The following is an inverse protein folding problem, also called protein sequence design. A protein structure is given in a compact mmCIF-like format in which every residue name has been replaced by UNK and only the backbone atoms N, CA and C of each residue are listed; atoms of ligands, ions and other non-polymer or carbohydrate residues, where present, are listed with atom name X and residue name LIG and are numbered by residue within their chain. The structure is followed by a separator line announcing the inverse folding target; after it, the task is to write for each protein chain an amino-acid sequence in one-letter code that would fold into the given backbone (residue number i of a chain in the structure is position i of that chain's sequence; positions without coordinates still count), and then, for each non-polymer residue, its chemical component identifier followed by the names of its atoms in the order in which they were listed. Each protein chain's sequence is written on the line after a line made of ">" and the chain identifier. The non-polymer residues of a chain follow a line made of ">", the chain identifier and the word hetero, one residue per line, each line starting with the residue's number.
data_IF_493272345334
#
_entry.id   IF_493272345334
#
_cell.length_a   1.000
_cell.length_b   1.000
_cell.length_c   1.000
_cell.angle_alpha   90.00
_cell.angle_beta   90.00
_cell.angle_gamma   90.00
#
_symmetry.space_group_name_H-M   'P 1'
#
loop_
_entity.id
_entity.type
_entity.pdbx_description
1 polymer ?
#
# COMPACT_ATOMS: atom_id res chain seq x y z
N UNK A 1 -16.23 -22.38 -36.13
CA UNK A 1 -15.41 -21.51 -36.70
C UNK A 1 -15.08 -22.58 -37.84
N UNK A 2 -16.02 -22.08 -39.11
CA UNK A 2 -16.49 -23.53 -40.32
C UNK A 2 -14.50 -23.63 -41.15
N UNK A 3 -14.80 -24.94 -41.32
CA UNK A 3 -13.40 -25.04 -42.74
C UNK A 3 -13.31 -24.49 -43.69
N UNK A 4 -14.29 -23.36 -44.18
CA UNK A 4 -13.56 -22.54 -45.09
C UNK A 4 -12.63 -21.65 -44.64
N UNK A 5 -12.72 -21.25 -43.30
CA UNK A 5 -11.44 -19.91 -43.00
C UNK A 5 -10.13 -20.46 -42.87
N UNK A 6 -9.96 -22.37 -42.39
CA UNK A 6 -8.70 -22.64 -42.86
C UNK A 6 -7.63 -22.59 -44.14
N UNK A 7 -8.74 -22.42 -45.00
CA UNK A 7 -7.97 -22.83 -46.64
C UNK A 7 -8.06 -21.61 -47.19
N UNK A 8 -8.48 -20.29 -46.57
CA UNK A 8 -8.10 -18.89 -47.23
C UNK A 8 -6.51 -18.78 -46.29
N UNK A 9 -6.16 -19.11 -45.03
CA UNK A 9 -4.98 -18.79 -44.73
C UNK A 9 -4.00 -19.68 -45.26
N UNK A 10 -4.36 -20.93 -45.84
CA UNK A 10 -3.24 -21.49 -46.31
C UNK A 10 -2.61 -20.84 -47.85
N UNK A 11 -3.69 -20.31 -48.55
CA UNK A 11 -3.52 -19.26 -50.00
C UNK A 11 -3.01 -18.44 -49.76
N UNK A 12 -2.59 -17.63 -48.93
CA UNK A 12 -1.93 -16.34 -48.16
C UNK A 12 -0.42 -17.12 -47.40
N UNK A 13 -0.18 -17.39 -47.04
CA UNK A 13 1.27 -18.13 -46.71
C UNK A 13 1.95 -18.53 -48.44
N UNK A 14 1.20 -19.08 -49.13
CA UNK A 14 2.16 -19.57 -50.02
C UNK A 14 2.27 -18.32 -51.30
N UNK A 15 1.44 -17.12 -51.12
CA UNK A 15 1.81 -15.89 -51.25
C UNK A 15 3.04 -15.31 -51.00
N UNK A 16 3.52 -15.12 -49.79
CA UNK A 16 4.16 -14.20 -49.13
C UNK A 16 5.95 -15.15 -49.01
N UNK A 17 5.64 -16.37 -49.53
CA UNK A 17 7.17 -17.23 -49.46
C UNK A 17 7.92 -17.46 -50.96
N UNK A 18 7.35 -16.69 -51.76
CA UNK A 18 7.23 -16.47 -53.41
C UNK A 18 8.43 -15.33 -53.93
N UNK A 19 8.59 -14.10 -53.19
CA UNK A 19 9.68 -13.20 -53.24
C UNK A 19 10.52 -13.08 -51.99
N UNK A 20 10.84 -14.13 -51.08
CA UNK A 20 11.93 -13.87 -50.00
C UNK A 20 13.14 -15.74 -50.14
N UNK A 21 14.52 -14.93 -50.51
CA UNK A 21 15.18 -15.89 -50.22
C UNK A 21 15.64 -16.29 -48.98
N UNK A 22 14.67 -17.27 -48.55
CA UNK A 22 14.65 -17.76 -47.05
C UNK A 22 16.15 -18.96 -47.24
N UNK A 23 16.91 -19.22 -48.45
CA UNK A 23 18.00 -20.28 -48.79
C UNK A 23 18.88 -19.93 -47.23
N UNK A 24 19.42 -18.79 -47.15
CA UNK A 24 20.77 -18.68 -45.87
C UNK A 24 19.95 -19.04 -44.55
N UNK A 25 18.73 -18.54 -44.27
CA UNK A 25 18.10 -18.91 -43.09
C UNK A 25 17.91 -20.26 -42.85
N UNK A 26 17.54 -21.18 -43.94
CA UNK A 26 17.11 -22.65 -43.72
C UNK A 26 18.12 -23.44 -43.69
N UNK A 27 19.28 -22.98 -44.23
CA UNK A 27 20.53 -23.68 -44.04
C UNK A 27 21.33 -23.61 -43.08
N UNK A 28 21.12 -22.35 -42.11
CA UNK A 28 21.53 -21.69 -40.92
C UNK A 28 20.81 -22.73 -39.47
N UNK A 29 19.25 -23.02 -40.52
CA UNK A 29 18.35 -23.55 -38.87
C UNK A 29 18.59 -24.83 -38.88
N UNK A 30 18.61 -25.87 -40.45
CA UNK A 30 19.43 -27.13 -40.57
C UNK A 30 20.66 -27.53 -39.41
N UNK A 31 21.77 -26.62 -39.79
CA UNK A 31 22.80 -26.79 -39.20
C UNK A 31 22.21 -26.59 -37.61
N UNK A 32 21.47 -25.66 -37.23
CA UNK A 32 21.02 -25.38 -35.84
C UNK A 32 20.24 -26.70 -34.91
N UNK A 33 19.73 -27.61 -36.39
CA UNK A 33 18.45 -28.49 -35.97
C UNK A 33 19.79 -30.05 -36.13
N UNK A 34 20.65 -29.94 -37.00
CA UNK A 34 21.70 -30.70 -36.71
C UNK A 34 22.15 -31.11 -35.33
N UNK A 35 22.89 -29.68 -35.01
CA UNK A 35 23.69 -29.81 -33.78
C UNK A 35 22.59 -29.99 -32.28
N UNK A 36 20.63 -29.76 -32.91
CA UNK A 36 20.30 -30.11 -31.56
C UNK A 36 20.01 -31.44 -31.51
N UNK A 37 20.50 -32.24 -32.59
CA UNK A 37 19.95 -33.71 -32.22
C UNK A 37 20.90 -34.17 -31.28
N UNK A 38 19.93 -35.08 -30.10
CA UNK A 38 20.36 -35.32 -29.12
C UNK A 38 21.91 -36.17 -28.81
N UNK A 39 22.40 -36.49 -29.69
CA UNK A 39 23.69 -37.84 -30.10
C UNK A 39 24.56 -36.79 -30.19
N UNK A 40 24.80 -35.66 -30.06
CA UNK A 40 26.20 -34.88 -29.91
C UNK A 40 26.11 -34.61 -28.79
N UNK A 41 25.45 -33.93 -27.80
CA UNK A 41 25.61 -33.34 -26.49
C UNK A 41 25.81 -34.65 -25.46
N UNK A 42 25.58 -35.71 -25.72
CA UNK A 42 25.61 -36.85 -25.13
C UNK A 42 27.33 -37.13 -24.84
N UNK A 43 27.85 -37.03 -26.46
CA UNK A 43 29.76 -36.95 -26.34
C UNK A 43 30.26 -36.25 -25.73
N UNK A 44 29.49 -34.91 -25.87
CA UNK A 44 30.76 -33.96 -25.46
C UNK A 44 30.72 -33.87 -24.02
N UNK A 45 31.98 -34.03 -23.04
CA UNK A 45 31.73 -33.82 -21.86
C UNK A 45 31.73 -32.90 -21.34
N UNK A 46 30.82 -32.81 -19.70
CA UNK A 46 30.18 -31.74 -19.05
C UNK A 46 31.06 -30.24 -18.62
N UNK A 47 32.49 -30.80 -18.54
CA UNK A 47 33.17 -29.44 -18.81
C UNK A 47 33.36 -28.57 -20.20
N UNK A 48 32.62 -29.21 -20.64
CA UNK A 48 32.79 -27.87 -22.06
C UNK A 48 31.64 -27.55 -22.25
N UNK A 49 30.61 -28.58 -21.94
CA UNK A 49 29.08 -27.80 -22.15
C UNK A 49 28.37 -26.33 -20.89
N UNK A 50 29.32 -26.78 -20.05
CA UNK A 50 29.57 -25.97 -18.56
C UNK A 50 30.60 -25.31 -18.01
N UNK A 51 30.39 -23.95 -18.01
CA UNK A 51 31.45 -23.36 -17.62
C UNK A 51 31.01 -22.21 -16.84
N UNK A 52 31.23 -22.16 -15.68
CA UNK A 52 30.80 -21.34 -14.37
C UNK A 52 31.79 -19.64 -14.90
N UNK A 53 30.91 -18.70 -15.30
CA UNK A 53 32.20 -17.44 -15.59
C UNK A 53 31.61 -17.01 -13.99
N UNK A 54 33.57 -16.70 -13.49
CA UNK A 54 33.59 -16.01 -12.67
C UNK A 54 33.54 -14.63 -12.71
N UNK A 55 34.19 -14.34 -13.55
CA UNK A 55 34.65 -12.67 -14.33
C UNK A 55 33.80 -12.43 -15.28
N UNK A 56 32.86 -11.07 -14.55
CA UNK A 56 32.12 -10.99 -15.58
C UNK A 56 32.90 -10.45 -16.43
N UNK A 57 32.06 -9.71 -18.03
CA UNK A 57 32.95 -8.75 -18.98
C UNK A 57 32.52 -7.38 -18.25
N UNK A 58 34.05 -6.74 -18.22
CA UNK A 58 34.10 -5.18 -17.83
C UNK A 58 34.02 -4.62 -19.19
N UNK A 59 33.79 -4.51 -20.26
CA UNK A 59 33.29 -4.04 -21.40
C UNK A 59 31.80 -3.63 -21.49
N UNK A 60 31.01 -4.25 -20.53
CA UNK A 60 29.28 -4.39 -20.57
C UNK A 60 29.17 -2.87 -19.84
N UNK A 61 30.33 -2.50 -18.64
CA UNK A 61 30.41 -1.12 -17.81
C UNK A 61 30.42 0.01 -18.56
N UNK A 62 31.46 -0.28 -19.66
CA UNK A 62 32.08 1.31 -20.42
C UNK A 62 30.87 1.67 -21.51
N UNK A 63 30.39 -0.04 -21.71
CA UNK A 63 28.96 0.91 -23.13
C UNK A 63 27.68 0.85 -21.88
N UNK A 64 27.35 1.81 -21.17
CA UNK A 64 26.17 2.53 -21.27
C UNK A 64 25.27 2.49 -22.13
N UNK A 65 24.30 1.57 -22.40
CA UNK A 65 23.61 1.89 -23.48
C UNK A 65 23.51 3.57 -23.52
N UNK A 66 23.90 4.85 -24.37
CA UNK A 66 23.08 5.57 -24.53
C UNK A 66 21.64 5.16 -24.28
N UNK A 67 20.85 6.39 -23.77
CA UNK A 67 19.75 6.35 -22.67
C UNK A 67 18.93 6.79 -24.21
N UNK A 68 18.26 5.99 -24.34
CA UNK A 68 17.19 5.95 -25.55
C UNK A 68 16.54 6.84 -25.60
N UNK A 69 16.74 7.99 -26.21
CA UNK A 69 15.78 9.32 -26.54
C UNK A 69 14.15 8.73 -26.66
N UNK A 70 13.62 9.71 -25.77
CA UNK A 70 12.18 9.48 -25.67
C UNK A 70 12.08 9.47 -27.39
N UNK A 71 10.66 8.77 -27.53
CA UNK A 71 10.24 8.52 -28.78
C UNK A 71 9.61 9.88 -29.57
N UNK A 72 9.58 10.64 -29.12
CA UNK A 72 9.25 12.00 -29.31
C UNK A 72 10.73 13.07 -29.81
N UNK A 73 11.94 12.30 -29.20
CA UNK A 73 12.90 13.47 -29.52
C UNK A 73 13.76 12.51 -30.59
N UNK A 74 13.59 11.38 -30.83
CA UNK A 74 13.53 11.05 -32.14
C UNK A 74 13.10 11.08 -33.55
N UNK A 75 11.90 11.22 -33.19
CA UNK A 75 10.51 11.81 -34.88
C UNK A 75 11.12 12.99 -34.60
N UNK A 76 11.72 14.41 -34.02
CA UNK A 76 12.26 15.57 -33.98
C UNK A 76 13.48 15.98 -34.51
N UNK A 77 14.25 14.23 -33.85
CA UNK A 77 15.61 14.60 -34.60
C UNK A 77 15.63 14.04 -36.06
N UNK A 78 14.66 13.60 -36.64
CA UNK A 78 14.95 12.25 -37.64
C UNK A 78 14.39 13.57 -38.30
N UNK A 79 15.81 14.37 -39.25
CA UNK A 79 15.38 14.71 -40.75
C UNK A 79 15.25 13.86 -42.20
N UNK A 80 14.18 13.76 -42.64
CA UNK A 80 13.85 13.05 -43.87
C UNK A 80 14.76 14.05 -45.20
N UNK A 81 15.63 12.72 -45.65
CA UNK A 81 16.51 13.44 -46.63
C UNK A 81 15.69 13.54 -48.10
N UNK A 82 14.55 14.22 -47.95
CA UNK A 82 14.09 14.44 -49.41
C UNK A 82 13.44 16.34 -48.83
N UNK A 83 14.48 16.86 -49.02
CA UNK A 83 14.57 18.14 -49.33
C UNK A 83 13.21 18.85 -50.19
N UNK A 84 11.68 19.05 -50.03
CA UNK A 84 10.81 19.19 -50.54
C UNK A 84 10.17 20.56 -49.88
N UNK A 85 11.25 21.37 -49.38
CA UNK A 85 10.69 22.68 -49.14
C UNK A 85 11.99 23.82 -48.99
N UNK A 86 13.24 23.70 -50.28
CA UNK A 86 14.11 24.07 -50.37
C UNK A 86 13.91 25.28 -51.49
N UNK A 87 12.48 25.58 -52.46
CA UNK A 87 11.93 26.28 -53.66
C UNK A 87 11.64 27.80 -53.06
N UNK A 88 10.64 27.50 -51.35
CA UNK A 88 10.48 29.25 -50.99
C UNK A 88 11.14 30.04 -51.22
N UNK A 89 12.04 30.77 -52.43
CA UNK A 89 12.72 32.31 -51.93
C UNK A 89 11.46 32.91 -51.19
N UNK A 90 12.17 34.16 -50.15
CA UNK A 90 11.20 35.14 -49.38
C UNK A 90 11.29 35.84 -50.82
N UNK A 91 11.09 36.01 -52.00
CA UNK A 91 10.68 36.84 -52.57
C UNK A 91 9.27 36.79 -53.15
N UNK A 92 8.35 35.60 -53.40
CA UNK A 92 7.34 35.15 -53.01
C UNK A 92 6.11 35.84 -52.59
N UNK A 93 6.20 36.42 -50.72
CA UNK A 93 5.68 36.66 -50.03
C UNK A 93 5.21 38.22 -49.99
N UNK A 94 5.66 39.16 -51.04
CA UNK A 94 5.21 40.65 -51.35
C UNK A 94 3.98 41.47 -51.51
N UNK A 95 3.17 40.01 -52.29
CA UNK A 95 1.62 40.69 -52.70
C UNK A 95 0.61 39.92 -52.55
N UNK A 96 0.57 39.52 -51.12
CA UNK A 96 -0.81 39.53 -50.07
C UNK A 96 -1.00 39.73 -48.78
N UNK A 97 -0.59 41.08 -49.11
CA UNK A 97 -0.39 41.91 -47.40
C UNK A 97 -1.31 43.24 -47.62
N UNK A 98 -2.30 43.12 -48.06
CA UNK A 98 -3.60 44.20 -47.82
C UNK A 98 -5.18 43.56 -47.62
N UNK A 99 -5.32 43.34 -46.40
CA UNK A 99 -6.93 43.45 -45.79
C UNK A 99 -7.22 42.08 -44.60
N UNK A 100 -6.09 42.46 -43.67
CA UNK A 100 -6.54 41.72 -42.54
C UNK A 100 -6.15 42.36 -41.15
N UNK A 101 -5.65 43.71 -40.92
CA UNK A 101 -4.74 43.87 -39.84
C UNK A 101 -5.41 44.59 -39.02
N UNK A 102 -6.61 44.26 -38.62
CA UNK A 102 -7.76 44.66 -37.17
C UNK A 102 -8.07 43.95 -36.26
N UNK A 103 -8.03 42.59 -36.40
CA UNK A 103 -7.56 41.57 -35.35
C UNK A 103 -6.48 40.89 -35.20
N UNK A 104 -5.37 40.76 -35.62
CA UNK A 104 -4.22 40.12 -35.04
C UNK A 104 -3.73 41.19 -33.90
N UNK A 105 -4.24 42.46 -33.71
CA UNK A 105 -3.68 43.77 -33.16
C UNK A 105 -4.67 43.55 -31.43
N UNK A 106 -5.81 43.17 -31.33
CA UNK A 106 -6.64 43.36 -30.24
C UNK A 106 -6.10 41.98 -29.40
N UNK A 107 -5.80 41.14 -29.95
CA UNK A 107 -5.29 39.96 -29.09
C UNK A 107 -3.94 39.76 -28.65
N UNK A 108 -3.40 40.34 -29.11
CA UNK A 108 -1.86 40.85 -28.56
C UNK A 108 -1.85 41.98 -27.31
N UNK A 109 -3.47 42.65 -27.05
CA UNK A 109 -3.65 43.75 -26.02
C UNK A 109 -4.39 42.63 -24.81
N UNK A 110 -4.86 41.67 -25.33
CA UNK A 110 -5.53 40.95 -23.97
C UNK A 110 -4.51 40.31 -23.62
N UNK A 111 -3.63 39.68 -24.20
CA UNK A 111 -2.58 39.28 -23.50
C UNK A 111 -1.39 39.60 -22.33
N UNK A 112 -1.24 40.62 -22.95
CA UNK A 112 -0.76 42.05 -21.83
C UNK A 112 -1.16 42.11 -20.54
N UNK A 113 -2.41 42.25 -20.63
CA UNK A 113 -3.71 42.48 -19.53
C UNK A 113 -3.13 41.60 -18.44
N UNK A 114 -2.78 40.17 -18.98
CA UNK A 114 -2.87 38.85 -17.76
C UNK A 114 -1.30 39.09 -16.44
N UNK A 115 -0.56 40.32 -16.83
CA UNK A 115 0.63 40.41 -16.23
C UNK A 115 0.06 41.57 -15.06
N UNK A 116 -1.23 42.19 -15.13
CA UNK A 116 -1.71 42.80 -13.97
C UNK A 116 -2.11 42.05 -12.72
N UNK A 117 -3.07 40.72 -12.54
CA UNK A 117 -3.37 39.83 -12.01
C UNK A 117 -2.57 38.99 -11.22
N UNK A 118 -1.32 39.13 -11.04
CA UNK A 118 -0.50 38.37 -10.59
C UNK A 118 0.44 38.93 -9.68
N UNK A 119 0.00 38.99 -8.40
CA UNK A 119 1.05 40.06 -7.61
C UNK A 119 2.02 40.09 -7.35
N UNK A 120 2.70 41.38 -7.41
CA UNK A 120 3.73 41.87 -7.65
C UNK A 120 5.06 40.91 -6.70
N UNK A 121 5.87 39.62 -7.43
CA UNK A 121 6.67 40.00 -6.99
C UNK A 121 8.26 40.53 -7.42
N UNK A 122 8.88 41.57 -6.38
CA UNK A 122 10.10 42.15 -6.50
C UNK A 122 11.10 41.62 -7.29
N UNK A 123 11.61 41.70 -8.24
CA UNK A 123 12.83 41.73 -9.16
C UNK A 123 13.68 42.58 -9.19
N UNK A 124 14.24 42.79 -8.28
CA UNK A 124 15.59 43.49 -8.10
C UNK A 124 16.93 42.90 -8.49
N UNK A 125 16.69 42.05 -9.55
CA UNK A 125 17.78 41.71 -10.52
C UNK A 125 18.01 42.06 -11.91
N UNK A 126 18.31 42.90 -12.19
CA UNK A 126 18.65 43.38 -13.65
C UNK A 126 19.08 44.40 -13.64
N UNK A 127 19.99 45.01 -12.66
CA UNK A 127 21.08 46.19 -12.85
C UNK A 127 22.56 45.68 -12.75
N UNK A 128 22.87 44.88 -13.19
CA UNK A 128 24.05 43.91 -12.78
C UNK A 128 24.76 44.19 -14.20
N UNK A 129 24.42 43.97 -15.73
CA UNK A 129 24.32 44.02 -16.84
C UNK A 129 24.90 45.28 -17.64
N UNK A 130 24.68 46.37 -17.08
CA UNK A 130 25.07 47.69 -17.93
C UNK A 130 26.21 48.17 -17.24
N UNK A 131 27.39 47.43 -16.65
CA UNK A 131 28.53 47.87 -16.22
C UNK A 131 29.71 47.08 -17.25
N UNK A 132 29.74 46.98 -17.89
CA UNK A 132 30.87 46.19 -18.49
C UNK A 132 31.22 47.03 -19.73
N UNK A 133 32.22 47.81 -19.32
CA UNK A 133 33.04 48.55 -20.07
C UNK A 133 33.71 48.01 -20.87
N UNK A 134 33.08 47.71 -22.56
CA UNK A 134 34.64 46.90 -23.28
C UNK A 134 35.59 47.87 -23.86
N UNK A 135 36.45 48.21 -23.31
CA UNK A 135 37.52 48.89 -23.82
C UNK A 135 38.50 47.92 -24.59
N UNK A 136 37.78 48.00 -25.80
CA UNK A 136 38.73 47.56 -27.02
C UNK A 136 38.26 47.84 -28.44
N UNK A 137 39.10 48.68 -28.95
CA UNK A 137 39.08 49.29 -30.13
C UNK A 137 39.43 48.16 -31.15
N UNK A 138 38.32 47.41 -32.03
CA UNK A 138 38.32 46.84 -32.98
C UNK A 138 38.38 47.87 -33.87
N UNK A 139 39.99 47.84 -34.74
CA UNK A 139 40.25 48.14 -36.06
C UNK A 139 39.02 47.15 -37.22
N UNK A 140 39.00 48.45 -38.15
CA UNK A 140 37.43 48.00 -39.13
C UNK A 140 38.16 47.07 -39.92
N UNK A 141 39.66 46.50 -39.95
CA UNK A 141 40.44 45.97 -41.13
C UNK A 141 40.65 44.30 -40.83
N UNK A 142 40.12 43.79 -40.41
CA UNK A 142 40.15 42.41 -40.02
C UNK A 142 38.68 41.50 -39.82
N UNK A 143 37.82 41.77 -41.01
CA UNK A 143 36.88 41.19 -40.80
C UNK A 143 36.73 39.77 -41.96
N UNK A 144 38.52 38.67 -41.80
CA UNK A 144 37.64 37.74 -41.29
C UNK A 144 36.68 37.03 -41.18
N UNK A 145 35.85 36.44 -41.68
CA UNK A 145 34.71 35.81 -41.26
C UNK A 145 35.15 34.29 -41.05
N UNK A 146 34.96 33.76 -39.54
CA UNK A 146 35.44 33.16 -38.94
C UNK A 146 34.61 32.42 -39.42
N UNK A 147 35.00 31.19 -40.21
CA UNK A 147 34.59 29.70 -40.68
C UNK A 147 34.84 28.93 -40.23
N UNK A 148 33.62 28.62 -39.54
CA UNK A 148 32.91 27.88 -38.42
C UNK A 148 33.70 26.16 -38.88
N UNK A 149 33.66 25.83 -40.08
CA UNK A 149 33.90 24.51 -40.57
C UNK A 149 35.20 23.68 -40.76
N UNK A 150 36.10 25.09 -40.77
CA UNK A 150 37.61 24.90 -40.74
C UNK A 150 38.08 24.01 -38.98
N UNK A 151 38.61 22.76 -39.46
CA UNK A 151 39.18 22.78 -38.29
C UNK A 151 40.58 22.77 -38.37
N UNK A 152 40.80 24.34 -37.61
CA UNK A 152 41.33 24.57 -36.83
C UNK A 152 41.59 23.97 -35.42
N UNK A 153 42.98 23.18 -35.21
CA UNK A 153 42.73 22.64 -33.92
C UNK A 153 43.34 23.61 -32.86
N UNK A 154 43.39 24.95 -32.80
CA UNK A 154 43.63 25.77 -31.83
C UNK A 154 42.58 25.89 -30.83
N UNK A 155 42.09 24.71 -29.94
CA UNK A 155 41.09 25.57 -28.63
C UNK A 155 42.05 26.04 -27.71
N UNK A 156 41.82 27.72 -28.17
CA UNK A 156 41.40 28.51 -27.57
C UNK A 156 40.27 28.31 -26.08
N UNK A 157 39.96 27.74 -25.08
CA UNK A 157 39.53 27.42 -24.21
C UNK A 157 38.83 28.84 -23.79
N UNK A 158 37.46 29.42 -24.45
CA UNK A 158 36.97 30.54 -23.78
C UNK A 158 37.08 29.81 -22.37
N UNK A 159 37.81 30.49 -21.98
CA UNK A 159 37.31 30.73 -20.68
C UNK A 159 36.04 31.17 -20.03
N UNK A 160 35.04 30.47 -20.08
CA UNK A 160 33.64 31.11 -19.46
C UNK A 160 34.29 31.48 -18.28
N UNK A 161 34.18 32.71 -17.43
CA UNK A 161 35.04 33.05 -16.13
C UNK A 161 33.06 32.62 -15.39
N UNK A 162 33.87 31.58 -14.54
CA UNK A 162 32.34 30.89 -14.04
C UNK A 162 32.53 31.63 -12.81
N UNK A 163 31.56 32.45 -13.00
CA UNK A 163 30.67 32.79 -11.78
C UNK A 163 30.21 32.20 -10.75
N UNK A 164 30.79 31.54 -10.08
CA UNK A 164 29.50 30.93 -9.01
C UNK A 164 28.75 31.47 -8.40
N UNK A 165 27.84 31.64 -9.06
CA UNK A 165 26.53 31.68 -8.32
C UNK A 165 26.17 30.53 -7.97
N UNK A 166 27.02 30.02 -6.94
CA UNK A 166 26.60 29.22 -5.53
C UNK A 166 25.86 29.33 -5.17
N UNK A 167 24.80 29.15 -5.68
CA UNK A 167 22.72 28.94 -5.59
C UNK A 167 22.92 28.25 -4.17
N UNK A 168 23.56 28.72 -2.81
CA UNK A 168 23.41 28.23 -1.68
C UNK A 168 21.79 27.33 -1.46
N UNK A 169 21.45 26.17 -2.10
CA UNK A 169 20.36 25.33 -1.39
C UNK A 169 20.24 25.56 0.35
N UNK A 170 19.40 25.88 0.85
CA UNK A 170 18.78 25.55 2.83
C UNK A 170 19.23 24.36 2.66
N UNK A 171 20.46 24.26 3.43
CA UNK A 171 20.00 23.03 4.33
C UNK A 171 18.67 22.43 4.94
N UNK A 172 18.70 20.78 4.87
CA UNK A 172 17.70 20.49 5.15
C UNK A 172 17.17 20.49 6.76
N UNK A 173 16.38 21.09 7.35
CA UNK A 173 15.95 20.95 8.68
C UNK A 173 16.10 19.52 8.95
N UNK A 174 16.64 19.38 10.42
CA UNK A 174 16.55 18.40 11.29
C UNK A 174 15.16 17.51 11.53
N UNK A 175 14.33 18.50 11.82
CA UNK A 175 12.74 17.87 11.67
C UNK A 175 12.17 16.79 10.30
N UNK A 176 12.68 17.65 8.87
CA UNK A 176 12.58 16.12 7.78
C UNK A 176 13.05 15.42 7.82
N UNK A 177 14.31 15.19 8.57
CA UNK A 177 15.07 13.69 8.96
C UNK A 177 14.35 12.98 9.78
N UNK A 178 12.97 13.24 10.45
CA UNK A 178 12.46 12.67 11.23
C UNK A 178 11.21 11.38 10.84
N UNK A 179 10.99 10.39 11.45
CA UNK A 179 10.38 9.48 10.55
C UNK A 179 9.00 9.76 11.07
N UNK A 180 7.98 10.03 10.37
CA UNK A 180 6.51 10.01 10.38
C UNK A 180 6.15 8.96 11.61
N UNK A 181 4.86 9.84 12.86
CA UNK A 181 4.45 8.89 13.66
C UNK A 181 3.04 7.74 12.88
N UNK A 182 3.69 6.68 13.05
CA UNK A 182 2.83 5.43 12.41
C UNK A 182 1.29 5.25 13.68
N UNK A 183 0.86 4.34 13.26
CA UNK A 183 -0.64 4.21 14.40
C UNK A 183 -0.59 2.98 14.83
N UNK A 184 0.61 2.41 14.21
CA UNK A 184 0.52 1.18 15.38
C UNK A 184 2.58 1.17 15.40
N UNK A 185 2.83 0.39 16.19
CA UNK A 185 4.34 0.14 16.55
C UNK A 185 4.90 -0.90 15.51
N UNK A 186 6.17 -0.74 14.72
CA UNK A 186 6.53 -1.29 13.50
C UNK A 186 5.99 -1.83 12.41
N UNK A 187 5.13 -0.76 11.51
CA UNK A 187 4.55 -0.72 10.59
C UNK A 187 5.54 -1.41 9.46
N UNK A 188 5.77 -2.39 8.65
CA UNK A 188 6.67 -2.89 7.95
C UNK A 188 6.14 -2.01 6.30
N UNK A 189 7.04 -1.71 5.47
CA UNK A 189 6.95 -0.57 4.55
C UNK A 189 5.90 -1.79 3.29
N UNK A 190 5.84 -2.87 3.52
CA UNK A 190 4.94 -3.87 2.44
C UNK A 190 4.95 -5.16 3.76
N UNK A 191 3.54 -5.17 3.63
CA UNK A 191 3.29 -6.49 4.63
C UNK A 191 4.03 -8.04 3.77
N UNK A 192 4.40 -8.62 4.25
CA UNK A 192 4.34 -10.40 4.16
C UNK A 192 3.22 -10.85 4.54
N UNK A 193 2.71 -11.44 3.17
CA UNK A 193 1.40 -12.43 3.26
C UNK A 193 1.90 -13.74 4.25
N UNK A 194 0.55 -14.00 5.17
CA UNK A 194 1.06 -15.72 5.57
C UNK A 194 0.92 -16.40 5.04
N UNK A 195 1.68 -17.50 5.05
CA UNK A 195 1.96 -18.75 4.12
C UNK A 195 0.56 -19.68 4.18
N UNK A 196 -0.24 -19.34 4.64
CA UNK A 196 -2.01 -20.35 4.22
C UNK A 196 -2.66 -19.40 3.60
N UNK A 197 -2.11 -18.08 3.04
CA UNK A 197 -2.68 -17.67 2.18
C UNK A 197 -2.47 -17.96 0.27
N UNK A 198 -1.35 -18.81 0.52
CA UNK A 198 -0.92 -19.26 -0.69
C UNK A 198 -1.83 -19.57 -1.19
N UNK A 199 -1.48 -19.52 -3.35
CA UNK A 199 -2.74 -20.29 -3.68
C UNK A 199 -2.68 -22.09 -3.73
N UNK A 200 -1.79 -23.22 -2.94
CA UNK A 200 -1.71 -23.99 -2.40
C UNK A 200 -1.07 -24.33 -1.02
N UNK A 201 -1.63 -24.01 -0.25
CA UNK A 201 -0.91 -23.71 0.75
C UNK A 201 -0.95 -25.15 2.17
N UNK A 202 -0.45 -25.26 2.65
CA UNK A 202 -0.08 -26.50 3.51
C UNK A 202 -1.42 -26.47 4.91
N UNK A 203 -2.22 -27.73 4.48
CA UNK A 203 -3.55 -28.12 5.31
C UNK A 203 -3.39 -27.14 6.79
N UNK A 204 -2.28 -27.25 7.52
CA UNK A 204 -1.83 -26.80 9.03
C UNK A 204 -1.70 -25.47 9.14
N UNK A 205 -1.03 -24.56 7.98
CA UNK A 205 -0.99 -23.41 7.83
C UNK A 205 -2.21 -22.62 7.70
N UNK A 206 -2.93 -22.90 6.67
CA UNK A 206 -4.04 -22.69 5.94
C UNK A 206 -5.42 -22.49 7.32
N UNK A 207 -5.69 -23.62 8.26
CA UNK A 207 -6.01 -24.12 9.32
C UNK A 207 -6.00 -23.31 9.84
N UNK A 208 -4.85 -22.82 10.67
CA UNK A 208 -3.81 -21.85 11.49
C UNK A 208 -4.72 -20.29 11.19
N UNK A 209 -4.45 -20.22 10.00
CA UNK A 209 -4.99 -18.39 9.17
C UNK A 209 -6.77 -18.22 9.74
N UNK A 210 -6.53 -19.14 9.01
CA UNK A 210 -8.67 -19.06 9.42
C UNK A 210 -9.31 -19.41 10.77
N UNK A 211 -8.55 -20.49 11.42
CA UNK A 211 -8.83 -20.14 12.95
C UNK A 211 -8.63 -19.09 13.55
N UNK A 212 -7.76 -18.15 13.24
CA UNK A 212 -6.88 -16.62 13.41
C UNK A 212 -7.89 -15.62 13.33
N UNK A 213 -8.29 -15.85 12.00
CA UNK A 213 -9.04 -14.86 11.38
C UNK A 213 -10.89 -14.69 11.71
N UNK A 214 -10.94 -15.93 11.90
CA UNK A 214 -12.36 -16.36 12.71
C UNK A 214 -12.26 -15.87 14.10
N UNK A 215 -11.29 -15.97 14.62
CA UNK A 215 -11.70 -15.81 16.23
C UNK A 215 -11.66 -14.32 16.45
N UNK A 216 -10.74 -13.29 15.19
CA UNK A 216 -11.21 -12.07 15.41
C UNK A 216 -12.32 -11.20 14.42
N UNK A 217 -12.94 -11.85 13.77
CA UNK A 217 -14.38 -11.38 13.34
C UNK A 217 -15.45 -11.64 14.91
N UNK A 218 -15.15 -12.99 15.14
CA UNK A 218 -15.97 -13.19 16.39
C UNK A 218 -16.07 -12.32 17.52
N UNK A 219 -14.48 -11.69 17.28
CA UNK A 219 -14.59 -10.21 18.39
C UNK A 219 -15.28 -9.31 17.75
N UNK A 220 -15.02 -8.77 16.60
CA UNK A 220 -15.81 -7.71 16.12
C UNK A 220 -17.28 -7.56 16.29
N UNK A 221 -17.76 -9.44 16.01
CA UNK A 221 -19.35 -9.25 16.30
C UNK A 221 -19.81 -9.08 17.63
N UNK A 222 -18.83 -10.03 18.70
CA UNK A 222 -19.30 -9.38 19.63
C UNK A 222 -19.58 -8.44 20.49
N UNK A 223 -18.57 -7.40 19.69
CA UNK A 223 -18.47 -5.92 19.83
C UNK A 223 -19.26 -5.22 19.07
N UNK A 224 -19.95 -5.63 18.21
CA UNK A 224 -20.94 -4.97 16.99
C UNK A 224 -22.62 -5.24 18.00
N UNK A 225 -22.37 -6.53 18.70
CA UNK A 225 -23.18 -7.01 19.14
C UNK A 225 -23.58 -6.13 20.85
N UNK A 226 -22.75 -6.19 21.15
CA UNK A 226 -22.50 -5.20 22.56
C UNK A 226 -23.23 -3.62 21.98
N UNK A 227 -22.26 -3.14 21.48
CA UNK A 227 -22.80 -2.17 20.89
C UNK A 227 -24.51 -1.73 20.60
N UNK A 228 -24.73 -2.47 19.94
CA UNK A 228 -26.30 -3.15 19.36
C UNK A 228 -27.31 -2.80 20.71
N UNK A 229 -26.78 -3.58 21.81
CA UNK A 229 -27.72 -3.63 22.88
C UNK A 229 -27.41 -2.63 24.15
N UNK A 230 -26.28 -2.00 23.79
CA UNK A 230 -26.06 -0.18 24.58
C UNK A 230 -26.90 0.40 23.75
N UNK A 231 -26.86 0.79 22.47
CA UNK A 231 -28.10 1.73 21.34
C UNK A 231 -30.08 0.99 21.70
N UNK A 232 -29.80 0.09 21.76
CA UNK A 232 -31.16 -0.43 22.40
C UNK A 232 -31.99 -0.38 23.77
N UNK A 233 -30.88 0.02 24.65
CA UNK A 233 -31.13 0.22 25.89
C UNK A 233 -31.49 1.69 26.10
N UNK A 234 -30.94 1.93 25.59
CA UNK A 234 -30.87 3.83 25.78
C UNK A 234 -32.10 4.26 25.13
N UNK A 235 -32.33 3.88 23.99
CA UNK A 235 -33.43 4.11 23.09
C UNK A 235 -34.21 3.90 24.31
N UNK A 236 -35.03 2.16 24.67
CA UNK A 236 -35.71 1.82 25.86
C UNK A 236 -35.92 2.55 27.20
N UNK A 237 -34.84 3.16 27.48
CA UNK A 237 -34.79 4.30 28.69
C UNK A 237 -35.40 5.58 28.52
N UNK A 238 -35.34 6.10 27.42
CA UNK A 238 -35.54 7.22 26.70
C UNK A 238 -36.95 7.33 26.34
N UNK A 239 -37.31 6.21 25.45
CA UNK A 239 -39.00 5.99 25.44
C UNK A 239 -39.59 5.85 26.85
N UNK A 240 -39.16 5.00 27.81
CA UNK A 240 -40.08 4.26 29.36
C UNK A 240 -39.89 5.52 30.36
N UNK A 241 -39.70 6.86 30.13
CA UNK A 241 -39.45 8.15 30.91
C UNK A 241 -40.36 9.01 30.76
N UNK A 242 -41.23 9.06 29.53
CA UNK A 242 -42.17 9.56 29.28
C UNK A 242 -43.52 9.11 29.45
N UNK A 243 -43.38 7.71 29.50
CA UNK A 243 -45.14 7.31 30.07
C UNK A 243 -45.26 6.35 30.91
N UNK A 244 -44.15 6.78 32.32
CA UNK A 244 -44.58 5.48 33.51
C UNK A 244 -44.55 6.65 34.34
N UNK A 245 -46.11 6.71 35.01
CA UNK A 245 -46.83 6.98 36.37
C UNK A 245 -46.34 6.08 37.20
N UNK A 246 -45.26 6.82 38.43
CA UNK A 246 -44.98 5.65 39.53
C UNK A 246 -46.16 5.11 40.03
N UNK A 247 -46.87 4.26 39.85
CA UNK A 247 -47.17 2.72 40.71
C UNK A 247 -47.07 1.57 40.05
N UNK A 248 -46.58 0.62 40.17
CA UNK A 248 -46.92 -0.66 40.10
C UNK A 248 -45.51 -1.88 40.72
N UNK A 249 -45.63 -1.98 41.53
CA UNK A 249 -45.25 -3.30 42.00
C UNK A 249 -43.98 -3.60 42.30
N UNK A 250 -42.63 -3.77 43.15
CA UNK A 250 -41.82 -4.90 43.60
C UNK A 250 -42.63 -5.61 43.96
N UNK A 251 -43.07 -7.10 43.28
CA UNK A 251 -43.19 -8.35 43.47
C UNK A 251 -42.74 -9.43 42.86
N UNK A 252 -42.04 -10.02 43.34
CA UNK A 252 -41.45 -11.18 43.10
C UNK A 252 -40.35 -11.44 41.49
N UNK A 253 -39.25 -12.15 41.20
CA UNK A 253 -38.95 -13.49 40.31
C UNK A 253 -37.53 -13.82 41.30
N UNK A 254 -37.59 -14.35 42.25
CA UNK A 254 -36.48 -15.73 43.26
C UNK A 254 -37.17 -16.67 42.36
N UNK A 255 -37.05 -17.29 41.06
CA UNK A 255 -37.28 -18.56 41.19
C UNK A 255 -35.92 -19.18 41.00
N UNK A 256 -35.87 -20.22 41.84
CA UNK A 256 -34.92 -21.09 42.29
C UNK A 256 -35.48 -22.67 42.00
N UNK A 257 -35.52 -23.01 40.84
CA UNK A 257 -35.97 -24.52 40.67
C UNK A 257 -35.84 -25.73 41.59
N UNK A 258 -37.05 -26.02 41.92
CA UNK A 258 -37.45 -26.96 42.64
C UNK A 258 -36.63 -28.35 41.97
N UNK A 259 -35.52 -28.76 43.34
CA UNK A 259 -35.26 -30.23 43.48
C UNK A 259 -35.52 -30.57 45.06
N UNK A 260 -36.65 -31.67 44.78
CA UNK A 260 -37.45 -32.10 45.96
C UNK A 260 -37.07 -33.32 46.20
N UNK A 261 -35.88 -33.73 46.73
CA UNK A 261 -35.03 -34.77 47.56
C UNK A 261 -35.73 -34.86 48.63
N UNK A 262 -36.49 -35.77 48.59
CA UNK A 262 -37.58 -36.63 49.83
C UNK A 262 -36.49 -36.87 51.21
N UNK A 263 -36.15 -36.18 52.18
CA UNK A 263 -35.52 -36.23 53.37
C UNK A 263 -36.03 -37.71 53.97
N UNK A 264 -36.04 -38.55 53.63
CA UNK A 264 -36.94 -39.56 54.49
C UNK A 264 -36.15 -39.72 55.46
N UNK A 265 -36.58 -39.09 56.89
CA UNK A 265 -35.95 -39.06 58.41
C UNK A 265 -36.74 -40.54 59.03
N UNK A 266 -35.40 -41.30 58.66
CA UNK A 266 -35.66 -42.90 59.42
C UNK A 266 -35.30 -42.33 60.82
N UNK A 267 -36.52 -42.73 61.78
CA UNK A 267 -36.57 -42.81 62.97
C UNK A 267 -35.60 -43.61 63.42
N UNK A 268 -34.32 -42.62 64.12
CA UNK A 268 -33.07 -43.79 64.48
C UNK A 268 -33.48 -44.81 65.59
N UNK A 269 -33.20 -46.12 65.31
CA UNK A 269 -33.34 -46.70 66.36
C UNK A 269 -32.23 -46.81 67.53
N UNK A 270 -32.74 -47.17 69.02
CA UNK A 270 -31.97 -47.28 69.59
C UNK A 270 -30.91 -47.70 69.77
N UNK A 271 -29.61 -47.32 69.31
CA UNK A 271 -28.05 -48.10 69.03
C UNK A 271 -27.73 -48.88 70.54
N UNK A 272 -27.35 -49.90 70.75
CA UNK A 272 -27.14 -50.66 71.95
C UNK A 272 -25.59 -50.11 72.41
N UNK A 273 -25.05 -50.44 73.26
CA UNK A 273 -24.04 -49.73 74.05
C UNK A 273 -22.63 -50.74 73.68
N UNK A 274 -22.99 -51.51 72.92
CA UNK A 274 -21.41 -52.10 72.08
C UNK A 274 -22.07 -51.50 70.56
N UNK A 275 -22.98 -51.46 69.77
CA UNK A 275 -22.92 -50.64 68.70
C UNK A 275 -22.33 -49.26 68.38
N UNK A 276 -22.32 -48.74 69.91
CA UNK A 276 -22.11 -47.09 70.47
C UNK A 276 -20.75 -47.04 70.58
N UNK A 277 -20.16 -48.47 71.18
CA UNK A 277 -18.50 -48.26 71.69
C UNK A 277 -17.84 -48.67 69.84
N UNK A 278 -18.44 -49.42 69.10
CA UNK A 278 -17.99 -50.02 68.03
C UNK A 278 -17.97 -48.74 67.03
N UNK A 279 -18.77 -47.82 66.90
CA UNK A 279 -18.51 -46.91 65.61
C UNK A 279 -18.11 -45.52 66.54
N UNK A 280 -17.79 -45.65 68.00
CA UNK A 280 -17.07 -44.41 68.49
C UNK A 280 -15.55 -44.78 68.36
N UNK A 281 -15.30 -45.94 68.19
CA UNK A 281 -13.43 -46.38 67.26
C UNK A 281 -13.72 -46.14 66.19
N UNK A 282 -14.48 -46.94 65.24
CA UNK A 282 -14.58 -46.58 64.03
C UNK A 282 -14.63 -45.14 63.76
N UNK A 283 -15.10 -43.92 64.46
CA UNK A 283 -15.51 -42.73 64.29
C UNK A 283 -13.92 -42.00 64.73
N UNK A 284 -13.05 -42.28 65.98
CA UNK A 284 -12.05 -41.86 65.96
C UNK A 284 -10.74 -42.75 65.27
N UNK A 285 -10.73 -44.24 64.28
CA UNK A 285 -9.86 -44.37 63.14
C UNK A 285 -10.18 -42.98 62.24
N UNK A 286 -11.42 -43.08 61.94
CA UNK A 286 -11.46 -42.61 60.63
C UNK A 286 -11.20 -40.76 60.99
N UNK A 287 -11.11 -40.27 61.86
CA UNK A 287 -10.63 -38.89 62.27
C UNK A 287 -8.92 -38.63 62.18
N UNK A 288 -8.53 -40.00 63.18
CA UNK A 288 -6.86 -40.06 63.08
C UNK A 288 -6.66 -39.99 61.43
N UNK A 289 -7.32 -41.28 60.61
CA UNK A 289 -7.26 -41.05 58.92
C UNK A 289 -7.07 -39.76 58.51
N UNK A 290 -7.75 -39.07 58.44
CA UNK A 290 -7.95 -37.55 58.45
C UNK A 290 -7.00 -36.55 58.97
N UNK A 291 -6.57 -36.69 59.76
CA UNK A 291 -5.89 -36.24 60.50
C UNK A 291 -3.82 -36.28 59.49
N UNK A 292 -4.19 -37.85 59.60
CA UNK A 292 -2.75 -37.86 58.90
C UNK A 292 -2.54 -37.56 57.77
N UNK A 293 -3.62 -37.50 56.92
CA UNK A 293 -4.14 -37.15 55.45
C UNK A 293 -3.83 -35.52 55.49
N UNK A 294 -4.21 -35.01 56.17
CA UNK A 294 -4.38 -33.26 56.36
C UNK A 294 -2.84 -33.02 56.35
N UNK A 295 -2.10 -33.82 57.50
CA UNK A 295 -0.73 -33.54 57.69
C UNK A 295 0.19 -33.83 56.84
N UNK A 296 -0.11 -34.87 55.76
CA UNK A 296 0.65 -35.06 54.29
C UNK A 296 0.30 -34.67 53.41
N UNK A 297 -0.59 -33.84 53.27
CA UNK A 297 -1.25 -31.91 52.15
C UNK A 297 -0.40 -31.24 52.48
N UNK A 298 -0.43 -30.81 54.21
CA UNK A 298 0.62 -29.55 54.66
C UNK A 298 2.01 -30.14 54.02
N UNK A 299 2.69 -30.91 54.03
CA UNK A 299 4.33 -31.41 54.13
C UNK A 299 4.34 -31.27 52.17
N UNK A 300 3.40 -32.08 51.75
CA UNK A 300 3.44 -31.70 50.62
C UNK A 300 3.20 -29.91 50.13
N UNK A 301 2.49 -29.52 50.41
CA UNK A 301 2.28 -27.85 50.21
C UNK A 301 3.39 -27.40 50.51
N UNK A 302 4.22 -27.63 51.48
CA UNK A 302 5.40 -26.47 52.26
C UNK A 302 6.89 -27.30 51.02
N UNK A 303 6.62 -28.63 50.30
CA UNK A 303 7.56 -29.27 49.54
C UNK A 303 7.59 -28.45 48.05
N UNK A 304 6.27 -27.93 47.81
CA UNK A 304 5.68 -27.06 46.52
C UNK A 304 5.94 -25.64 47.05
N UNK A 305 6.46 -25.04 48.18
CA UNK A 305 6.35 -23.62 47.97
C UNK A 305 7.66 -22.76 47.55
N UNK A 306 8.82 -23.41 47.06
CA UNK A 306 10.07 -22.62 46.62
C UNK A 306 9.46 -22.98 44.98
N UNK A 307 8.57 -23.81 44.58
CA UNK A 307 8.14 -23.89 42.94
C UNK A 307 6.90 -23.22 42.90
N UNK A 308 6.01 -22.74 43.59
CA UNK A 308 5.12 -21.78 43.59
C UNK A 308 5.05 -20.21 43.60
N UNK A 309 6.60 -20.06 44.55
CA UNK A 309 7.31 -18.74 44.58
C UNK A 309 7.77 -18.47 43.14
N UNK A 310 8.74 -18.90 42.77
CA UNK A 310 9.36 -19.32 41.46
C UNK A 310 8.31 -19.13 40.43
N UNK A 311 7.33 -19.69 40.44
CA UNK A 311 5.74 -19.38 39.55
C UNK A 311 5.34 -18.23 39.24
N UNK A 312 5.30 -17.76 40.81
CA UNK A 312 4.82 -16.43 41.05
C UNK A 312 5.57 -14.84 40.45
N UNK A 313 6.68 -15.23 40.83
CA UNK A 313 8.06 -14.64 40.32
C UNK A 313 8.25 -14.48 38.63
N UNK A 314 8.35 -15.60 38.17
CA UNK A 314 8.20 -15.58 36.60
C UNK A 314 6.95 -14.57 36.07
N UNK A 315 5.48 -15.54 36.68
CA UNK A 315 4.27 -14.90 36.49
C UNK A 315 4.61 -13.06 36.89
N UNK A 316 4.94 -12.66 37.55
CA UNK A 316 5.05 -11.10 37.95
C UNK A 316 6.00 -10.17 37.11
N UNK A 317 7.44 -10.65 36.95
CA UNK A 317 7.96 -11.10 35.39
C UNK A 317 7.69 -10.17 34.08
N UNK A 318 6.97 -11.53 34.17
CA UNK A 318 6.07 -11.71 32.44
C UNK A 318 4.89 -10.24 32.50
N UNK A 319 4.38 -10.11 33.75
CA UNK A 319 3.58 -8.65 33.82
C UNK A 319 4.17 -7.73 33.78
N UNK A 320 5.07 -7.43 34.51
CA UNK A 320 5.85 -6.24 34.52
C UNK A 320 6.44 -6.10 33.10
N UNK A 321 7.22 -6.96 32.49
CA UNK A 321 7.62 -6.79 31.00
C UNK A 321 6.38 -6.25 29.69
N UNK A 322 5.44 -6.95 30.33
CA UNK A 322 4.00 -6.67 29.62
C UNK A 322 3.35 -5.43 30.04
N UNK A 323 3.79 -4.97 31.02
CA UNK A 323 2.86 -3.48 31.36
C UNK A 323 3.90 -2.20 31.17
N UNK A 324 5.22 -2.69 31.06
CA UNK A 324 6.22 -2.14 29.92
C UNK A 324 5.84 -1.77 29.07
N UNK A 325 6.01 -2.78 27.88
CA UNK A 325 5.65 -2.24 26.68
C UNK A 325 4.55 -2.00 26.66
N UNK A 326 3.14 -2.56 27.37
CA UNK A 326 1.62 -1.92 26.99
C UNK A 326 2.19 -0.58 27.39
N UNK A 327 3.01 0.07 28.17
CA UNK A 327 3.14 1.74 28.69
C UNK A 327 3.87 2.16 27.78
N UNK A 328 5.01 1.78 27.14
CA UNK A 328 5.32 2.51 25.59
C UNK A 328 4.38 2.55 24.47
N UNK A 329 3.86 1.66 24.31
CA UNK A 329 2.35 1.56 23.30
C UNK A 329 1.83 2.49 23.26
N UNK A 330 0.86 2.79 25.01
CA UNK A 330 -0.40 3.01 25.33
C UNK A 330 -0.27 4.95 25.01
N UNK A 331 1.13 4.95 25.64
CA UNK A 331 2.08 6.62 25.55
C UNK A 331 1.86 7.49 23.93
N UNK A 332 2.22 6.27 23.30
CA UNK A 332 2.28 6.29 21.95
C UNK A 332 1.03 7.01 21.13
N UNK A 333 0.14 5.86 21.19
CA UNK A 333 -1.09 6.14 21.39
C UNK A 333 -2.16 6.71 21.84
N UNK A 334 -1.92 7.67 22.95
CA UNK A 334 -2.64 8.61 23.27
C UNK A 334 -2.27 10.13 22.84
N UNK A 335 -1.58 10.45 21.93
CA UNK A 335 -1.32 11.13 21.12
C UNK A 335 -3.01 11.51 19.95
N UNK A 336 -3.99 12.20 20.72
CA UNK A 336 -4.96 12.36 20.16
C UNK A 336 -5.15 11.37 18.47
N UNK A 337 -5.81 10.99 18.76
CA UNK A 337 -6.23 10.08 17.61
C UNK A 337 -6.74 10.82 16.71
N UNK A 338 -6.54 10.90 14.93
CA UNK A 338 -7.05 11.76 14.51
C UNK A 338 -8.91 11.52 14.43
N UNK A 339 -9.55 12.76 14.22
CA UNK A 339 -11.03 12.78 14.26
C UNK A 339 -11.41 10.93 13.56
N UNK A 340 -10.59 10.61 12.53
CA UNK A 340 -11.14 9.05 11.80
C UNK A 340 -10.04 8.35 12.46
N UNK A 341 -10.32 6.81 12.20
CA UNK A 341 -9.32 5.26 12.71
C UNK A 341 -9.09 5.71 11.17
N UNK A 342 -8.40 4.88 10.97
CA UNK A 342 -7.58 4.37 10.32
C UNK A 342 -8.55 3.25 9.48
N UNK A 343 -8.62 3.28 8.08
CA UNK A 343 -9.38 2.15 7.59
C UNK A 343 -8.87 0.68 8.04
N UNK A 344 -10.13 -0.30 7.86
CA UNK A 344 -10.45 -1.51 8.44
C UNK A 344 -9.61 -2.53 6.86
N UNK A 345 -8.77 -3.52 7.16
CA UNK A 345 -8.49 -4.27 6.19
C UNK A 345 -9.68 -5.14 5.89
N UNK A 346 -10.41 -5.16 4.62
CA UNK A 346 -11.04 -6.13 4.36
C UNK A 346 -10.63 -7.59 4.63
N UNK A 347 -11.50 -8.59 4.94
CA UNK A 347 -11.30 -9.95 4.87
C UNK A 347 -10.91 -10.85 3.55
N UNK A 348 -9.82 -10.96 3.51
CA UNK A 348 -9.28 -11.56 2.18
C UNK A 348 -8.73 -12.77 2.36
N UNK A 349 -9.74 -14.02 2.35
CA UNK A 349 -8.89 -15.68 2.74
C UNK A 349 -9.79 -16.12 1.91
N UNK A 350 -9.51 -17.32 1.50
CA UNK A 350 -10.25 -18.41 0.52
C UNK A 350 -10.86 -19.26 1.29
N UNK A 351 -11.86 -20.01 0.94
CA UNK A 351 -12.82 -20.66 2.03
C UNK A 351 -11.95 -22.15 1.38
N UNK A 352 -12.84 -23.24 2.10
CA UNK A 352 -12.19 -25.12 1.78
C UNK A 352 -12.67 -25.36 0.12
N UNK A 353 -13.54 -24.40 -0.25
CA UNK A 353 -14.86 -24.99 -1.36
C UNK A 353 -14.18 -23.62 -2.77
N UNK A 354 -13.51 -23.08 -2.64
CA UNK A 354 -12.94 -21.90 -3.11
C UNK A 354 -11.32 -22.11 -3.22
N UNK A 355 -10.84 -23.09 -2.39
CA UNK A 355 -9.38 -23.06 -2.70
C UNK A 355 -8.97 -24.43 -4.24
N UNK A 356 -8.60 -24.00 -5.06
CA UNK A 356 -8.73 -24.62 -6.72
C UNK A 356 -7.37 -25.12 -6.15
N UNK A 357 -7.52 -26.53 -6.85
CA UNK A 357 -6.28 -27.42 -7.37
C UNK A 357 -5.14 -26.96 -8.61
N UNK A 358 -5.87 -26.05 -9.57
CA UNK A 358 -5.11 -25.77 -10.49
C UNK A 358 -4.89 -23.73 -10.38
N UNK A 359 -3.84 -23.40 -11.11
CA UNK A 359 -3.53 -22.10 -11.31
C UNK A 359 -4.81 -21.44 -12.20
N UNK A 360 -5.37 -21.92 -13.30
CA UNK A 360 -5.91 -21.52 -14.14
C UNK A 360 -7.64 -21.26 -13.47
N UNK A 361 -7.81 -22.03 -12.45
CA UNK A 361 -9.17 -21.78 -11.81
C UNK A 361 -8.89 -20.46 -10.30
N UNK A 362 -8.02 -20.06 -10.42
CA UNK A 362 -7.68 -19.82 -8.76
C UNK A 362 -8.16 -18.21 -9.36
N UNK A 363 -9.29 -17.48 -8.80
CA UNK A 363 -9.37 -16.41 -8.58
C UNK A 363 -8.83 -15.53 -7.56
N UNK A 364 -8.15 -14.69 -8.11
CA UNK A 364 -7.08 -13.62 -7.01
C UNK A 364 -8.26 -12.86 -6.20
N UNK A 365 -8.31 -12.84 -5.21
CA UNK A 365 -8.79 -12.12 -3.88
C UNK A 365 -8.14 -10.71 -3.80
N UNK A 366 -9.09 -9.55 -3.52
CA UNK A 366 -8.19 -8.24 -2.90
C UNK A 366 -8.09 -7.07 -3.60
N UNK A 367 -7.83 -5.57 -2.79
CA UNK A 367 -7.32 -5.11 -3.89
C UNK A 367 -6.01 -4.04 -3.47
N UNK A 368 -5.34 -4.38 -4.05
CA UNK A 368 -4.16 -3.44 -3.99
C UNK A 368 -4.23 -2.50 -3.22
N UNK A 369 -4.61 -1.39 -4.50
CA UNK A 369 -5.19 0.21 -3.69
C UNK A 369 -5.41 0.43 -2.36
N UNK A 370 -6.28 -0.76 -1.95
CA UNK A 370 -6.74 -0.66 -0.80
C UNK A 370 -6.13 -0.79 0.26
N UNK A 371 -4.80 -2.09 0.03
CA UNK A 371 -4.00 -2.18 1.03
C UNK A 371 -3.02 -1.22 0.93
N UNK A 372 -2.39 -0.73 -0.07
CA UNK A 372 -1.53 -0.01 0.04
C UNK A 372 -2.10 1.48 0.92
N UNK A 373 -3.29 2.02 -0.09
CA UNK A 373 -3.97 3.11 1.35
C UNK A 373 -4.10 2.60 2.28
N UNK A 374 -4.25 1.67 3.11
CA UNK A 374 -4.04 1.33 4.69
C UNK A 374 -2.61 1.42 4.78
N UNK A 375 -2.23 0.64 3.93
CA UNK A 375 -0.02 0.77 4.72
C UNK A 375 0.28 2.11 4.85
N UNK A 376 -0.55 2.93 4.24
CA UNK A 376 0.01 4.74 3.96
C UNK A 376 -0.63 5.59 5.24
N UNK A 377 -1.76 4.97 5.32
CA UNK A 377 -2.11 5.42 7.32
C UNK A 377 -1.67 4.69 7.73
N UNK A 378 -1.48 3.84 8.09
CA UNK A 378 -0.82 3.48 9.23
C UNK A 378 0.93 3.49 9.78
N UNK A 379 1.23 3.63 8.71
CA UNK A 379 2.54 4.14 8.46
C UNK A 379 2.86 5.70 8.75
N UNK A 380 1.40 6.70 8.98
CA UNK A 380 1.65 8.22 9.12
C UNK A 380 1.75 9.36 7.76
N UNK A 381 1.69 8.21 6.55
CA UNK A 381 2.38 9.02 5.11
C UNK A 381 0.87 9.97 5.16
N UNK A 382 -0.13 9.28 5.11
CA UNK A 382 -1.16 9.77 4.99
C UNK A 382 -2.00 9.94 5.84
N UNK A 383 -2.77 10.72 6.28
CA UNK A 383 -3.96 11.01 6.79
C UNK A 383 -5.30 9.64 6.87
N UNK A 384 -5.74 10.42 8.15
CA UNK A 384 -7.39 8.79 7.74
C UNK A 384 -8.35 10.05 8.03
N UNK A 385 -8.82 10.09 6.46
CA UNK A 385 -9.62 11.05 6.57
C UNK A 385 -11.42 9.83 5.75
N UNK A 386 -12.34 10.51 5.37
CA UNK A 386 -13.52 9.96 4.65
C UNK A 386 -13.69 11.00 3.34
N UNK A 387 -14.48 10.33 2.29
CA UNK A 387 -14.50 11.34 0.93
C UNK A 387 -15.92 12.03 1.60
N UNK A 388 -16.08 13.96 1.49
CA UNK A 388 -16.65 15.44 1.86
C UNK A 388 -17.48 15.46 0.54
N UNK A 389 -18.59 14.75 0.90
CA UNK A 389 -19.74 14.73 -0.57
C UNK A 389 -20.16 16.44 -0.09
N UNK A 390 -19.80 17.49 -1.33
CA UNK A 390 -20.91 19.10 -1.72
C UNK A 390 -22.05 18.97 -1.29
N UNK A 391 -22.31 19.53 -0.24
CA UNK A 391 -23.36 20.07 0.23
C UNK A 391 -23.51 21.36 0.31
N UNK A 392 -24.50 22.06 0.36
CA UNK A 392 -25.28 23.71 0.67
C UNK A 392 -25.37 23.50 1.79
N UNK A 393 -25.40 24.71 2.82
CA UNK A 393 -26.18 24.52 3.79
C UNK A 393 -27.03 25.52 4.26
N UNK A 394 -27.37 26.23 2.54
CA UNK A 394 -28.49 26.76 1.94
C UNK A 394 -29.14 26.59 0.84
N UNK A 395 -30.31 26.42 0.41
CA UNK A 395 -30.40 26.20 -1.13
C UNK A 395 -30.48 27.38 -2.21
N UNK A 396 -30.03 26.96 -2.99
CA UNK A 396 -29.89 28.17 -4.14
C UNK A 396 -31.34 28.67 -4.12
N UNK A 397 -31.18 30.19 -4.16
CA UNK A 397 -32.75 31.06 -4.53
C UNK A 397 -32.45 31.29 -5.96
N UNK A 398 -33.16 30.26 -6.39
CA UNK A 398 -33.48 30.37 -8.26
C UNK A 398 -34.47 32.06 -8.89
N UNK A 399 -34.15 32.91 -9.14
CA UNK A 399 -34.72 33.98 -9.52
C UNK A 399 -34.62 34.41 -11.19
N UNK A 400 -36.03 34.52 -11.72
CA UNK A 400 -35.78 34.41 -13.37
C UNK A 400 -34.82 35.48 -13.69
N UNK A 401 -34.44 36.15 -14.90
CA UNK A 401 -33.69 36.71 -15.31
C UNK A 401 -34.63 38.09 -15.19
N UNK A 402 -34.01 38.96 -15.20
CA UNK A 402 -35.38 40.85 -15.60
C UNK A 402 -35.45 40.49 -16.97
N UNK A 403 -34.80 39.83 -17.83
CA UNK A 403 -35.06 39.54 -19.20
C UNK A 403 -36.61 39.09 -19.67
N UNK A 404 -36.16 37.92 -19.02
CA UNK A 404 -37.40 37.25 -19.52
C UNK A 404 -39.40 37.24 -18.48
N UNK A 405 -38.46 38.03 -17.13
CA UNK A 405 -39.56 38.63 -16.47
C UNK A 405 -40.24 39.54 -17.17
N UNK A 406 -39.63 40.72 -18.06
CA UNK A 406 -40.40 41.34 -18.47
C UNK A 406 -40.91 41.51 -20.06
N UNK A 407 -40.62 40.41 -20.78
CA UNK A 407 -41.19 39.96 -21.89
C UNK A 407 -42.53 40.35 -22.06
N UNK A 408 -42.51 41.21 -23.00
CA UNK A 408 -44.42 41.27 -22.96
C UNK A 408 -44.47 40.62 -24.40
N UNK A 409 -45.54 39.90 -24.97
CA UNK A 409 -45.66 39.75 -26.28
C UNK A 409 -46.50 41.25 -26.93
#
# INVERSE_FOLDING_TARGET
>A
MSLRSLESFRKEEKSLTKNTDLGHLKSGLEVLQEKINDEIFSKISDEKLFSVDFKGDTSVYEKREAVKCLKNDEMLSYKPSNSFLSNFSEKDVKNVSNKSKSKKQMWRNMLNSKEICLGKNNQKFNNSFNNIKISGQISSNDLKFYDIWKKDNNSQKLSLVNFPLEQRFPKMSSTLQQKPLSISNNVSNVEVANAGMSYNPLFEEYRKLIHKESAKELLREIKNDQEGRKKSFNVSEQDSIKDKDLESLSENSNSKEEVNYSLISQKSVKKTRKQRKKEMRKKKEICEYNEKRRQKKQIKDLNSINKIVKLIEEKANSRKLANISHSIHEAMFRRKFRRHSASVRPLEIQLPDELSDSFRLFKPEGNIFIDRFISLQERGLIETRYPVISYRKYPRRYVEKWSYKRFKL
#
